data_IF_411544652944
#
_entry.id   IF_411544652944
#
_cell.length_a   1.000
_cell.length_b   1.000
_cell.length_c   1.000
_cell.angle_alpha   90.00
_cell.angle_beta   90.00
_cell.angle_gamma   90.00
#
_symmetry.space_group_name_H-M   'P 1'
#
loop_
_entity.id
_entity.type
_entity.pdbx_description
1 polymer ?
#
# COMPACT_ATOMS: atom_id res chain seq x y z
N UNK A 1 -3.65 17.82 19.84
CA UNK A 1 -4.01 16.68 19.41
C UNK A 1 -3.20 15.44 19.40
N UNK A 2 -4.57 14.37 19.66
CA UNK A 2 -3.20 13.30 19.37
C UNK A 2 -2.97 12.71 18.08
N UNK A 3 -1.68 12.29 17.93
CA UNK A 3 -1.08 11.71 16.45
C UNK A 3 -1.24 10.10 16.82
N UNK A 4 -1.38 8.94 16.06
CA UNK A 4 -1.01 7.88 15.75
C UNK A 4 0.33 7.75 14.86
N UNK A 5 1.62 7.53 15.40
CA UNK A 5 2.60 7.32 14.50
C UNK A 5 3.29 6.03 14.53
N UNK A 6 3.61 5.87 12.83
CA UNK A 6 3.44 4.04 12.39
C UNK A 6 4.65 4.63 11.85
N UNK A 7 6.15 3.18 11.98
CA UNK A 7 6.43 3.37 11.68
C UNK A 7 6.85 1.94 11.44
N UNK A 8 7.87 1.51 10.13
CA UNK A 8 8.45 0.40 9.57
C UNK A 8 9.24 0.32 9.50
N UNK A 9 10.10 -1.07 10.41
CA UNK A 9 11.83 -1.02 10.76
C UNK A 9 12.34 -2.13 10.04
N UNK A 10 11.46 -2.95 9.13
CA UNK A 10 12.15 -4.01 7.90
C UNK A 10 11.95 -3.66 6.94
N UNK A 11 12.15 -2.88 6.47
CA UNK A 11 12.70 -2.26 5.25
C UNK A 11 13.97 -2.01 4.38
N UNK A 12 14.50 -2.68 3.73
CA UNK A 12 15.70 -2.92 3.30
C UNK A 12 16.68 -1.26 2.98
N UNK A 13 17.58 -1.07 2.70
CA UNK A 13 18.19 0.33 2.74
C UNK A 13 18.27 0.58 1.33
N UNK A 14 18.47 -0.52 0.48
CA UNK A 14 19.01 -0.88 -1.10
C UNK A 14 17.78 -2.41 -1.35
N UNK A 15 16.63 -1.94 -1.16
CA UNK A 15 15.85 -2.99 -2.01
C UNK A 15 14.58 -2.61 -1.25
N UNK A 16 13.59 -4.11 -1.18
CA UNK A 16 12.29 -4.40 -0.36
C UNK A 16 12.24 -5.04 0.05
N UNK A 17 11.57 -5.60 0.96
CA UNK A 17 10.45 -6.24 1.89
C UNK A 17 10.82 -8.16 0.43
N UNK A 18 11.45 -8.86 1.10
CA UNK A 18 11.25 -10.47 0.54
C UNK A 18 10.17 -10.86 -0.19
N UNK A 19 8.90 -10.67 1.22
CA UNK A 19 7.00 -10.74 1.33
C UNK A 19 6.74 -9.67 1.82
N UNK A 20 5.63 -9.44 1.04
CA UNK A 20 4.78 -8.54 1.26
C UNK A 20 3.98 -7.78 2.00
N UNK A 21 3.34 -10.04 3.03
CA UNK A 21 2.54 -9.63 3.79
C UNK A 21 2.87 -8.40 5.39
N UNK A 22 4.02 -8.48 5.88
CA UNK A 22 4.44 -7.89 7.25
C UNK A 22 3.74 -5.66 6.21
N UNK A 23 4.09 -5.67 4.99
CA UNK A 23 3.92 -4.30 4.57
C UNK A 23 2.26 -4.33 4.68
N UNK A 24 1.20 -5.32 4.10
CA UNK A 24 0.21 -5.37 3.81
C UNK A 24 -0.69 -5.46 5.34
N UNK A 25 -0.28 -6.21 6.34
CA UNK A 25 -0.66 -6.01 8.35
C UNK A 25 -0.33 -4.46 8.73
N UNK A 26 0.50 -3.74 8.07
CA UNK A 26 1.02 -2.50 8.36
C UNK A 26 0.19 -1.81 7.55
N UNK A 27 -0.53 -1.62 6.69
CA UNK A 27 -0.98 -1.13 6.14
C UNK A 27 -2.70 -1.01 6.85
N UNK A 28 -2.83 -2.19 6.78
CA UNK A 28 -4.09 -2.80 7.61
C UNK A 28 -3.89 -1.95 8.95
N UNK A 29 -3.61 -2.01 10.02
CA UNK A 29 -3.11 -1.32 10.77
C UNK A 29 -3.26 -0.14 10.88
N UNK A 30 -2.53 0.73 10.00
CA UNK A 30 -2.73 2.35 9.70
C UNK A 30 -4.16 2.79 9.10
N UNK A 31 -4.58 2.05 8.20
CA UNK A 31 -5.99 2.01 8.18
C UNK A 31 -7.47 2.15 8.82
N UNK A 32 -7.31 1.21 10.00
CA UNK A 32 -7.93 1.07 10.86
C UNK A 32 -8.18 2.01 11.74
N UNK A 33 -6.24 2.48 11.97
CA UNK A 33 -6.44 3.86 12.55
C UNK A 33 -6.96 5.17 12.50
N UNK A 34 -6.55 5.09 11.30
CA UNK A 34 -7.24 6.59 10.09
C UNK A 34 -9.24 6.50 10.81
N UNK A 35 -9.43 4.83 10.00
CA UNK A 35 -10.90 5.06 9.98
C UNK A 35 -11.47 5.25 11.81
N UNK A 36 -10.74 4.82 12.88
CA UNK A 36 -11.31 5.20 14.31
C UNK A 36 -11.25 6.58 14.40
N UNK A 37 -10.82 7.44 13.95
CA UNK A 37 -10.86 8.86 14.51
C UNK A 37 -11.62 9.41 13.56
N UNK A 38 -12.75 10.09 13.75
CA UNK A 38 -13.67 11.08 12.96
C UNK A 38 -12.72 12.62 12.56
N UNK A 39 -13.31 12.87 11.38
CA UNK A 39 -12.76 14.29 10.58
C UNK A 39 -11.46 14.35 10.78
N UNK A 40 -10.63 13.06 10.57
CA UNK A 40 -9.00 13.05 10.39
C UNK A 40 -8.79 13.72 9.30
N UNK A 41 -7.37 14.34 9.08
CA UNK A 41 -7.16 15.06 7.65
C UNK A 41 -5.80 13.48 7.10
N UNK A 42 -5.57 13.97 5.83
CA UNK A 42 -4.79 13.18 5.35
C UNK A 42 -3.67 12.26 6.00
N UNK A 43 -3.60 10.62 5.53
CA UNK A 43 -2.08 10.02 6.30
C UNK A 43 -1.34 10.92 5.44
N UNK A 44 -0.29 11.59 6.58
CA UNK A 44 1.19 11.29 6.55
C UNK A 44 1.80 10.16 6.29
N UNK A 45 3.32 10.09 4.64
CA UNK A 45 3.90 9.54 4.43
C UNK A 45 4.77 9.64 4.22
N UNK A 46 5.95 9.32 5.05
CA UNK A 46 7.46 9.61 4.50
C UNK A 46 8.40 8.61 4.79
N UNK A 47 9.77 8.68 4.10
CA UNK A 47 10.94 8.09 4.43
C UNK A 47 12.18 8.63 4.27
N UNK A 48 13.29 8.62 3.57
CA UNK A 48 13.90 9.71 3.36
C UNK A 48 13.89 11.14 2.50
N UNK A 49 13.83 10.77 1.25
CA UNK A 49 13.76 11.62 0.00
C UNK A 49 12.18 11.81 -0.37
N UNK A 50 11.11 10.73 0.59
CA UNK A 50 9.49 10.58 -0.04
C UNK A 50 9.04 10.46 -1.12
N UNK A 51 10.00 9.20 -2.29
CA UNK A 51 9.50 8.78 -3.20
C UNK A 51 9.45 7.53 -3.67
N UNK A 52 10.58 6.72 -3.18
CA UNK A 52 10.74 5.65 -3.34
C UNK A 52 9.61 4.54 -2.38
N UNK A 53 10.22 4.39 -0.81
CA UNK A 53 9.04 3.37 -0.28
C UNK A 53 7.89 4.45 0.07
N UNK A 54 8.02 5.26 0.13
CA UNK A 54 7.01 6.39 -0.20
C UNK A 54 5.93 5.94 -0.85
N UNK A 55 6.02 6.11 -2.15
CA UNK A 55 5.67 5.56 -3.69
C UNK A 55 4.77 4.62 -3.57
N UNK A 56 5.90 3.80 -3.26
CA UNK A 56 5.20 2.15 -2.88
C UNK A 56 4.62 2.07 -2.22
N UNK A 57 4.49 2.79 -0.93
CA UNK A 57 2.96 2.08 0.11
C UNK A 57 2.24 2.72 -0.36
N UNK A 58 2.34 4.02 -0.92
CA UNK A 58 0.76 4.85 -1.47
C UNK A 58 0.26 4.12 -2.67
N UNK A 59 0.93 3.42 -3.31
CA UNK A 59 0.37 2.43 -4.64
C UNK A 59 -0.17 1.51 -4.05
N UNK A 60 0.78 0.47 -3.57
CA UNK A 60 -0.06 -0.60 -2.57
C UNK A 60 -1.42 -0.80 -1.99
N UNK A 61 -1.40 0.87 -0.88
CA UNK A 61 -2.80 1.61 -0.27
C UNK A 61 -3.41 1.67 -1.24
N UNK A 62 -3.71 2.20 -2.10
CA UNK A 62 -4.78 2.70 -3.40
C UNK A 62 -5.27 1.79 -4.16
N UNK A 63 -4.82 0.52 -4.32
CA UNK A 63 -4.87 -0.83 -5.48
C UNK A 63 -5.47 -1.48 -4.18
N UNK A 64 -4.93 -1.72 -2.78
CA UNK A 64 -6.35 -2.77 -1.58
C UNK A 64 -7.55 -1.87 -1.67
N UNK A 65 -7.57 -0.94 -1.34
CA UNK A 65 -8.52 -0.16 -0.95
C UNK A 65 -9.38 -0.31 -2.55
N UNK A 66 -8.60 -0.17 -3.28
CA UNK A 66 -9.79 0.11 -4.73
C UNK A 66 -10.62 -1.60 -4.95
N UNK A 67 -9.67 -2.69 -4.61
CA UNK A 67 -10.28 -3.50 -4.42
C UNK A 67 -10.91 -4.06 -3.61
N UNK A 68 -10.33 -3.67 -2.12
CA UNK A 68 -11.73 -3.88 -1.17
C UNK A 68 -13.26 -2.79 -1.23
N UNK A 69 -12.94 -2.16 -1.90
CA UNK A 69 -14.29 -1.36 -2.26
C UNK A 69 -14.96 -2.06 -3.36
N UNK A 70 -14.43 -2.56 -4.49
CA UNK A 70 -14.79 -3.17 -5.82
C UNK A 70 -14.89 -4.32 -6.12
N UNK A 71 -14.86 -5.22 -4.89
CA UNK A 71 -14.52 -6.66 -5.02
C UNK A 71 -13.59 -7.22 -6.04
N UNK A 72 -13.11 -8.33 -5.83
CA UNK A 72 -11.87 -8.90 -6.75
C UNK A 72 -11.93 -8.88 -8.40
N UNK A 73 -13.48 -8.75 -8.81
CA UNK A 73 -13.61 -8.73 -10.11
C UNK A 73 -13.46 -7.25 -10.75
N UNK A 74 -12.84 -6.64 -9.76
CA UNK A 74 -12.60 -4.68 -10.56
C UNK A 74 -11.49 -4.79 -11.27
N UNK A 75 -11.31 -3.87 -12.08
CA UNK A 75 -10.22 -3.47 -13.01
C UNK A 75 -8.88 -3.19 -12.35
N UNK A 76 -7.85 -3.51 -12.61
CA UNK A 76 -6.19 -3.21 -11.48
C UNK A 76 -5.62 -3.00 -12.57
N UNK A 77 -4.95 -1.51 -13.24
CA UNK A 77 -4.12 -1.02 -13.62
C UNK A 77 -2.62 -0.36 -12.64
N UNK A 78 -2.12 -1.19 -11.93
CA UNK A 78 -0.25 -0.79 -11.56
C UNK A 78 -0.07 0.53 -12.43
N UNK A 79 0.58 0.17 -13.57
CA UNK A 79 1.44 0.64 -14.49
C UNK A 79 0.31 2.69 -14.44
N UNK A 80 -0.40 2.47 -14.62
CA UNK A 80 -1.77 3.73 -14.54
C UNK A 80 -1.91 4.37 -13.12
N UNK A 81 -2.29 3.47 -12.27
CA UNK A 81 -1.96 3.72 -10.78
C UNK A 81 -0.92 4.21 -10.32
N UNK A 82 0.85 4.28 -11.00
CA UNK A 82 2.10 4.52 -10.44
C UNK A 82 2.06 6.21 -11.42
N UNK A 83 1.87 5.89 -12.27
CA UNK A 83 1.47 7.35 -13.38
C UNK A 83 0.79 8.50 -12.67
N UNK A 84 -0.28 7.87 -12.19
CA UNK A 84 -1.42 8.96 -11.43
C UNK A 84 -0.48 9.45 -10.51
N UNK A 85 0.34 8.45 -9.59
CA UNK A 85 0.89 9.24 -8.29
C UNK A 85 1.86 10.09 -8.51
N UNK A 86 2.48 9.36 -9.82
CA UNK A 86 3.87 10.29 -10.25
C UNK A 86 3.56 11.84 -10.44
N UNK A 87 2.67 11.98 -11.24
CA UNK A 87 1.69 13.54 -11.57
C UNK A 87 1.43 14.56 -10.24
N UNK A 88 1.48 14.02 -9.32
CA UNK A 88 1.19 14.57 -7.78
C UNK A 88 2.28 15.01 -7.14
N UNK A 89 3.68 13.81 -7.66
CA UNK A 89 4.90 13.82 -7.06
C UNK A 89 5.55 13.36 -7.83
N UNK A 90 6.76 13.93 -8.50
CA UNK A 90 7.54 13.20 -9.61
C UNK A 90 8.66 12.21 -8.54
N UNK A 91 8.98 11.41 -9.57
CA UNK A 91 9.66 10.02 -8.45
C UNK A 91 9.13 8.92 -7.49
N UNK A 92 7.88 9.18 -7.92
CA UNK A 92 7.22 8.44 -6.88
C UNK A 92 7.55 6.28 -7.45
N UNK A 93 7.82 5.73 -6.68
CA UNK A 93 7.92 4.46 -6.95
C UNK A 93 9.37 4.43 -7.97
N UNK A 94 10.81 4.80 -7.46
CA UNK A 94 11.66 4.92 -7.81
C UNK A 94 12.66 3.40 -8.45
N UNK A 95 12.52 2.44 -7.94
CA UNK A 95 13.68 1.33 -8.38
C UNK A 95 12.27 0.26 -8.97
N UNK A 96 12.88 -0.48 -10.36
CA UNK A 96 12.23 -1.95 -10.45
C UNK A 96 11.87 -3.07 -9.42
N UNK A 97 12.51 -2.90 -8.41
CA UNK A 97 12.16 -4.16 -7.34
C UNK A 97 10.85 -3.43 -6.38
N UNK A 98 11.04 -2.27 -6.42
CA UNK A 98 10.08 -1.68 -6.13
C UNK A 98 8.28 -1.64 -6.60
N UNK A 99 8.56 -1.36 -7.93
CA UNK A 99 7.90 -1.44 -9.22
C UNK A 99 7.11 -3.30 -8.56
N UNK A 100 7.94 -4.23 -8.76
CA UNK A 100 7.80 -5.51 -8.71
C UNK A 100 6.73 -5.89 -7.52
N UNK A 101 7.55 -5.18 -6.44
CA UNK A 101 6.92 -5.62 -4.88
C UNK A 101 5.39 -5.13 -5.39
N UNK A 102 5.27 -3.71 -6.16
CA UNK A 102 3.80 -3.59 -5.71
C UNK A 102 2.80 -4.90 -6.17
N UNK A 103 3.61 -5.40 -7.65
CA UNK A 103 2.38 -6.45 -7.77
C UNK A 103 2.59 -7.84 -6.60
N UNK A 104 3.45 -8.30 -6.04
CA UNK A 104 3.70 -8.96 -5.23
C UNK A 104 2.85 -8.67 -4.22
N UNK A 105 2.63 -7.57 -3.89
CA UNK A 105 1.48 -7.27 -2.55
C UNK A 105 0.65 -7.13 -3.08
N UNK A 106 0.03 -6.61 -4.65
CA UNK A 106 -1.82 -6.61 -4.43
C UNK A 106 -1.98 -8.13 -4.78
N UNK A 107 -0.91 -8.87 -5.37
CA UNK A 107 -1.21 -10.40 -5.51
C UNK A 107 -1.49 -10.94 -4.62
N UNK A 108 -0.84 -11.07 -3.49
CA UNK A 108 -1.00 -11.64 -1.93
C UNK A 108 -2.27 -11.26 -1.13
N UNK A 109 -2.41 -9.96 -1.54
CA UNK A 109 -3.93 -9.36 -0.76
C UNK A 109 -5.03 -10.25 -1.68
N UNK A 110 -4.75 -10.29 -3.06
CA UNK A 110 -6.10 -11.05 -3.87
C UNK A 110 -6.19 -12.39 -3.47
N UNK A 111 -5.19 -12.92 -3.19
CA UNK A 111 -5.32 -14.82 -2.89
C UNK A 111 -5.52 -14.59 -1.04
N UNK A 112 -4.71 -13.79 -0.39
CA UNK A 112 -5.57 -13.87 0.99
C UNK A 112 -7.31 -13.41 1.03
N UNK A 113 -7.99 -12.47 -0.30
CA UNK A 113 -9.05 -12.07 0.17
C UNK A 113 -9.59 -13.33 -0.61
N UNK A 114 -9.42 -13.94 -1.69
CA UNK A 114 -9.93 -15.06 -1.91
C UNK A 114 -10.11 -16.06 -1.49
N UNK A 115 -8.74 -16.30 -0.14
CA UNK A 115 -9.26 -17.28 1.12
C UNK A 115 -10.41 -17.29 1.98
N UNK A 116 -10.26 -15.71 1.82
CA UNK A 116 -11.27 -15.55 2.68
C UNK A 116 -12.73 -15.62 2.68
N UNK A 117 -12.83 -15.64 1.42
CA UNK A 117 -14.24 -15.83 0.44
C UNK A 117 -14.65 -17.06 0.47
N UNK A 118 -13.62 -18.42 0.04
CA UNK A 118 -14.04 -19.27 0.08
C UNK A 118 -14.42 -19.99 1.47
N UNK A 119 -13.60 -19.37 2.49
CA UNK A 119 -13.96 -20.09 3.96
C UNK A 119 -15.23 -19.52 4.30
N UNK A 120 -16.05 -18.72 3.83
CA UNK A 120 -17.16 -18.02 4.30
C UNK A 120 -18.67 -18.61 3.75
N UNK A 121 -18.35 -19.52 2.49
CA UNK A 121 -19.10 -20.38 1.66
C UNK A 121 -19.18 -21.88 2.20
#
# INVERSE_FOLDING_TARGET
RRVKHYQYFSWPDHGVPNEPGGVLSFLDQVNRAQRSIPDTGPIIVHCSAGIGRTGTIIVIDILVDIIHRQGLDCDIDIPKTIQMVRRQRSGMVQTEAQYKFVYMAVQQYIEAEQKRLEEEQ
#
